data_IF_618600805781
#
_entry.id   IF_618600805781
#
_cell.length_a   1.000
_cell.length_b   1.000
_cell.length_c   1.000
_cell.angle_alpha   90.00
_cell.angle_beta   90.00
_cell.angle_gamma   90.00
#
_symmetry.space_group_name_H-M   'P 1'
#
loop_
_entity.id
_entity.type
_entity.pdbx_description
1 polymer ?
#
# COMPACT_ATOMS: atom_id res chain seq x y z
N UNK A 1 10.38 20.34 24.30
CA UNK A 1 11.34 19.46 23.15
C UNK A 1 11.79 18.37 23.70
N UNK A 2 10.65 17.77 24.93
CA UNK A 2 10.47 15.90 24.74
C UNK A 2 9.69 15.73 23.33
N UNK A 3 8.45 16.18 23.02
CA UNK A 3 7.66 16.03 22.23
C UNK A 3 8.03 15.91 21.02
N UNK A 4 9.37 16.59 20.87
CA UNK A 4 9.67 17.23 19.25
C UNK A 4 10.35 15.70 19.52
N UNK A 5 10.96 15.49 20.21
CA UNK A 5 12.50 14.04 20.49
C UNK A 5 11.17 12.73 20.10
N UNK A 6 9.98 12.72 20.85
CA UNK A 6 9.16 11.99 20.69
C UNK A 6 8.96 11.20 19.10
N UNK A 7 8.57 12.67 18.49
CA UNK A 7 7.74 12.43 16.76
C UNK A 7 8.82 11.83 16.08
N UNK A 8 10.19 12.22 16.35
CA UNK A 8 11.28 12.03 15.56
C UNK A 8 11.23 10.48 15.24
N UNK A 9 11.56 9.57 16.85
CA UNK A 9 11.58 8.85 17.19
C UNK A 9 10.35 7.78 16.59
N UNK A 10 9.13 8.17 16.98
CA UNK A 10 7.85 7.69 16.04
C UNK A 10 8.23 7.77 14.63
N UNK A 11 8.76 8.80 14.09
CA UNK A 11 9.25 8.46 12.68
C UNK A 11 10.10 8.02 12.19
N UNK A 12 11.39 7.57 12.79
CA UNK A 12 11.97 6.81 12.98
C UNK A 12 11.94 5.79 12.95
N UNK A 13 11.15 5.28 13.59
CA UNK A 13 10.89 3.57 13.93
C UNK A 13 9.86 3.26 12.96
N UNK A 14 8.90 3.95 11.90
CA UNK A 14 8.01 3.27 11.22
C UNK A 14 9.06 3.72 9.44
N UNK A 15 9.86 4.76 9.41
CA UNK A 15 10.83 4.39 8.31
C UNK A 15 11.61 3.14 8.14
N UNK A 16 12.04 2.76 9.45
CA UNK A 16 13.00 1.63 9.55
C UNK A 16 12.17 0.39 9.75
N UNK A 17 10.68 0.07 9.94
CA UNK A 17 10.01 -0.92 9.78
C UNK A 17 10.60 -1.92 10.55
N UNK A 18 10.74 -1.84 11.76
CA UNK A 18 11.72 -2.83 12.26
C UNK A 18 10.49 -3.37 13.61
N UNK A 19 9.39 -2.69 13.99
CA UNK A 19 8.79 -2.57 14.67
C UNK A 19 7.21 -3.42 14.10
N UNK A 20 6.14 -4.07 14.60
CA UNK A 20 5.23 -4.65 14.36
C UNK A 20 4.05 -3.80 13.89
N UNK A 21 3.75 -2.56 15.21
CA UNK A 21 3.45 -1.09 14.41
C UNK A 21 3.73 -0.44 13.41
N UNK A 22 4.94 -0.20 12.90
CA UNK A 22 5.56 0.59 11.94
C UNK A 22 5.55 -0.38 10.68
N UNK A 23 5.46 -1.86 10.66
CA UNK A 23 4.89 -2.59 9.57
C UNK A 23 3.40 -2.72 9.63
N UNK A 24 2.56 -2.70 10.25
CA UNK A 24 1.61 -2.55 10.05
C UNK A 24 0.83 -1.06 9.46
N UNK A 25 1.40 -0.26 10.05
CA UNK A 25 1.28 1.14 9.84
C UNK A 25 1.43 1.60 8.37
N UNK A 26 3.15 1.16 7.94
CA UNK A 26 3.48 0.62 6.39
C UNK A 26 2.41 0.40 5.33
N UNK A 27 1.78 -1.01 6.06
CA UNK A 27 0.39 -1.75 5.37
C UNK A 27 -0.66 -1.04 4.77
N UNK A 28 -0.93 0.28 6.07
CA UNK A 28 -1.80 0.67 5.72
C UNK A 28 -1.64 1.90 4.60
N UNK A 29 -0.55 2.86 4.46
CA UNK A 29 0.20 3.23 4.06
C UNK A 29 -0.04 3.34 2.24
N UNK A 30 0.79 1.77 2.27
CA UNK A 30 0.33 1.21 0.92
C UNK A 30 -0.98 1.14 0.42
N UNK A 31 -1.77 0.36 1.69
CA UNK A 31 -2.92 0.20 1.26
C UNK A 31 -3.62 1.51 0.33
N UNK A 32 -3.48 2.31 1.00
CA UNK A 32 -4.56 4.09 0.83
C UNK A 32 -5.04 4.52 -0.53
N UNK A 33 -3.33 4.05 -1.93
CA UNK A 33 -3.11 4.60 -2.32
C UNK A 33 -3.54 3.71 -3.74
N UNK A 34 -4.09 2.28 -3.39
CA UNK A 34 -4.82 1.07 -4.27
C UNK A 34 -6.18 1.40 -3.89
N UNK A 35 -6.74 1.64 -3.23
CA UNK A 35 -8.22 1.82 -2.69
C UNK A 35 -8.33 2.92 -3.04
N UNK A 36 -7.91 4.23 -3.56
CA UNK A 36 -7.92 5.80 -4.34
C UNK A 36 -8.06 5.04 -5.66
N UNK A 37 -7.06 4.25 -6.55
CA UNK A 37 -7.01 4.33 -7.80
C UNK A 37 -8.18 3.65 -8.12
N UNK A 38 -8.52 2.41 -7.38
CA UNK A 38 -9.94 1.71 -7.45
C UNK A 38 -11.18 2.51 -7.31
N UNK A 39 -11.21 3.45 -6.82
CA UNK A 39 -12.48 3.97 -6.61
C UNK A 39 -12.42 5.58 -7.91
N UNK A 40 -10.95 5.80 -8.53
CA UNK A 40 -11.21 6.94 -9.51
C UNK A 40 -11.18 6.60 -10.62
N UNK A 41 -11.32 4.90 -10.97
CA UNK A 41 -11.92 4.08 -12.06
C UNK A 41 -9.81 3.85 -13.13
N UNK A 42 -8.76 3.77 -12.21
CA UNK A 42 -7.77 3.85 -11.99
C UNK A 42 -6.82 4.46 -12.79
N UNK A 43 -7.46 5.95 -12.57
CA UNK A 43 -6.91 7.34 -13.04
C UNK A 43 -5.59 7.24 -13.01
N UNK A 44 -4.36 7.31 -11.91
CA UNK A 44 -3.20 7.17 -11.72
C UNK A 44 -2.70 5.96 -12.11
N UNK A 45 -3.09 4.58 -12.49
CA UNK A 45 -2.65 3.40 -13.08
C UNK A 45 -2.91 3.83 -14.81
N UNK A 46 -4.03 4.19 -15.59
CA UNK A 46 -3.88 4.68 -16.81
C UNK A 46 -3.17 5.60 -17.03
N UNK A 47 -2.94 6.68 -16.56
CA UNK A 47 -2.52 7.91 -16.76
C UNK A 47 -1.20 7.98 -17.00
N UNK A 48 -0.26 6.60 -16.40
CA UNK A 48 1.14 5.99 -16.20
C UNK A 48 1.13 4.64 -16.66
N UNK A 49 0.37 4.05 -17.29
CA UNK A 49 0.54 2.70 -18.26
C UNK A 49 1.04 1.41 -16.94
N UNK A 50 0.43 1.85 -15.45
CA UNK A 50 1.15 0.98 -15.01
C UNK A 50 0.60 -0.15 -14.80
N UNK A 51 1.44 -1.47 -14.76
CA UNK A 51 0.51 -3.17 -15.00
C UNK A 51 0.33 -3.78 -13.10
N UNK A 52 -0.59 -4.55 -13.32
CA UNK A 52 -1.02 -5.14 -12.15
C UNK A 52 0.10 -5.93 -11.36
N UNK A 53 1.04 -6.38 -12.47
CA UNK A 53 2.24 -7.17 -12.17
C UNK A 53 3.40 -6.15 -11.18
N UNK A 54 3.45 -5.15 -11.87
CA UNK A 54 4.31 -3.52 -10.73
C UNK A 54 3.30 -3.47 -9.78
N UNK A 55 2.07 -3.46 -9.34
CA UNK A 55 1.29 -3.41 -8.46
C UNK A 55 1.58 -4.14 -7.10
N UNK A 56 1.46 -5.73 -7.92
CA UNK A 56 1.74 -6.73 -6.73
C UNK A 56 3.20 -6.63 -6.23
N UNK A 57 3.73 -6.38 -7.10
CA UNK A 57 5.68 -6.54 -6.80
C UNK A 57 6.07 -5.28 -6.07
N UNK A 58 5.53 -4.05 -5.91
CA UNK A 58 5.51 -3.32 -4.88
C UNK A 58 4.76 -2.90 -3.89
N UNK A 59 3.97 -3.57 -3.97
CA UNK A 59 3.35 -4.39 -2.43
C UNK A 59 3.48 -5.73 -1.62
N UNK A 60 4.67 -5.83 -2.26
CA UNK A 60 4.96 -7.65 -1.86
C UNK A 60 5.20 -7.22 0.00
N UNK A 61 5.66 -6.63 0.25
CA UNK A 61 5.86 -6.10 1.76
C UNK A 61 5.12 -5.63 2.71
N UNK A 62 3.58 -5.78 2.31
CA UNK A 62 2.62 -5.12 3.31
C UNK A 62 2.11 -6.75 3.83
N UNK A 63 2.76 -7.95 3.44
CA UNK A 63 2.68 -9.12 3.78
C UNK A 63 3.11 -9.19 5.31
N UNK A 64 4.24 -8.64 5.56
CA UNK A 64 5.37 -8.67 6.67
C UNK A 64 4.25 -7.83 7.80
N UNK A 65 2.85 -6.65 7.06
CA UNK A 65 2.78 -5.88 8.51
C UNK A 65 1.16 -6.33 8.65
N UNK A 66 0.73 -7.60 7.82
CA UNK A 66 -0.77 -7.86 7.87
C UNK A 66 -0.98 -8.84 6.54
N UNK A 67 -1.01 -9.63 6.59
CA UNK A 67 -1.72 -11.16 5.81
C UNK A 67 -2.92 -10.98 5.26
N UNK A 68 -4.07 -10.58 6.26
CA UNK A 68 -5.03 -10.28 5.91
C UNK A 68 -5.28 -8.67 4.74
N UNK A 69 -4.53 -7.79 5.43
CA UNK A 69 -3.83 -6.47 3.89
C UNK A 69 -3.81 -7.21 2.95
N UNK A 70 -2.85 -7.94 2.89
CA UNK A 70 -2.57 -8.46 1.56
C UNK A 70 -2.96 -9.32 0.85
N UNK A 71 -3.92 -9.80 1.01
CA UNK A 71 -5.44 -10.49 0.65
C UNK A 71 -6.30 -9.85 0.38
N UNK A 72 -6.64 -8.68 0.79
CA UNK A 72 -7.06 -7.70 0.49
C UNK A 72 -6.73 -7.09 -0.50
N UNK A 73 -5.85 -6.56 -0.57
CA UNK A 73 -5.33 -5.78 -1.76
C UNK A 73 -5.23 -6.85 -3.07
N UNK A 74 -4.66 -8.26 -2.99
CA UNK A 74 -4.98 -9.02 -3.86
C UNK A 74 -6.15 -9.14 -4.83
N UNK A 75 -6.87 -8.61 -3.87
CA UNK A 75 -8.45 -9.18 -4.31
C UNK A 75 -9.16 -7.89 -4.97
N UNK A 76 -8.92 -6.88 -4.75
CA UNK A 76 -8.67 -5.23 -4.99
C UNK A 76 -8.03 -5.79 -6.65
N UNK A 77 -7.22 -5.67 -6.33
CA UNK A 77 -5.81 -6.02 -8.00
C UNK A 77 -6.89 -6.43 -9.04
N UNK A 78 -7.27 -7.87 -8.81
CA UNK A 78 -8.20 -9.00 -9.44
C UNK A 78 -9.32 -8.11 -10.07
N UNK A 79 -9.91 -7.05 -8.90
CA UNK A 79 -11.90 -6.69 -9.50
C UNK A 79 -10.91 -5.69 -10.57
N UNK A 80 -10.45 -5.03 -10.16
CA UNK A 80 -9.49 -3.95 -11.24
C UNK A 80 -9.40 -4.37 -12.41
N UNK A 81 -8.61 -5.23 -12.48
CA UNK A 81 -8.55 -6.12 -13.85
C UNK A 81 -9.59 -6.43 -14.68
N UNK A 82 -10.58 -7.34 -13.99
CA UNK A 82 -12.36 -7.36 -14.43
C UNK A 82 -12.85 -6.22 -14.83
N UNK A 83 -12.49 -5.48 -13.87
CA UNK A 83 -13.25 -3.57 -14.15
C UNK A 83 -13.04 -3.63 -15.43
N UNK A 84 -11.62 -3.25 -15.91
CA UNK A 84 -10.83 -2.63 -16.85
C UNK A 84 -10.19 -1.51 -16.07
N UNK A 85 -9.39 -1.55 -15.44
CA UNK A 85 -9.30 -0.26 -13.99
C UNK A 85 -7.98 -0.35 -14.64
N UNK A 86 -7.39 -1.60 -14.49
CA UNK A 86 -6.27 -1.70 -14.13
C UNK A 86 -5.35 -2.84 -15.29
N UNK A 87 -4.82 -2.75 -16.24
CA UNK A 87 -3.61 -4.05 -16.72
C UNK A 87 -3.28 -4.60 -16.48
N UNK A 88 -3.82 -6.03 -16.79
CA UNK A 88 -3.18 -7.42 -16.47
C UNK A 88 -1.08 -6.96 -16.35
#
# INVERSE_FOLDING_TARGET
KEQALEFINLWREFEEKNTMEAKFAAALDRLEPLILNSLTGGHTWKKYGIKSKTVREKNLQVKDGSVEIWHYINDLITECIEKGLLEE
#
